data_IF_170218085877
#
_entry.id   IF_170218085877
#
_cell.length_a   1.000
_cell.length_b   1.000
_cell.length_c   1.000
_cell.angle_alpha   90.00
_cell.angle_beta   90.00
_cell.angle_gamma   90.00
#
_symmetry.space_group_name_H-M   'P 1'
#
loop_
_entity.id
_entity.type
_entity.pdbx_description
1 polymer ?
#
# COMPACT_ATOMS: atom_id res chain seq x y z
N UNK A 1 0.03 3.77 24.93
CA UNK A 1 1.29 3.26 23.90
C UNK A 1 1.19 4.08 22.26
N UNK A 2 1.59 4.94 22.32
CA UNK A 2 1.62 6.14 21.04
C UNK A 2 3.16 6.06 20.52
N UNK A 3 3.56 5.57 19.61
CA UNK A 3 4.36 5.25 18.99
C UNK A 3 4.14 6.38 17.54
N UNK A 4 5.28 7.29 17.96
CA UNK A 4 5.44 8.54 17.09
C UNK A 4 6.51 8.23 15.57
N UNK A 5 5.47 8.02 14.82
CA UNK A 5 5.82 7.73 13.35
C UNK A 5 7.03 8.69 13.07
N UNK A 6 7.75 9.03 13.43
CA UNK A 6 9.00 9.76 13.36
C UNK A 6 9.86 9.97 11.42
N UNK A 7 9.34 11.62 11.51
CA UNK A 7 9.27 11.93 9.78
C UNK A 7 11.13 11.81 9.61
N UNK A 8 11.17 11.06 9.16
CA UNK A 8 12.81 10.80 8.59
C UNK A 8 12.67 11.32 6.78
N UNK A 9 12.99 12.89 6.55
CA UNK A 9 13.19 12.93 5.72
C UNK A 9 14.11 12.58 4.74
N UNK A 10 14.02 11.95 3.60
CA UNK A 10 15.41 11.18 2.70
C UNK A 10 14.84 12.00 1.69
N UNK A 11 15.74 12.91 1.00
CA UNK A 11 15.47 13.56 -0.07
C UNK A 11 16.09 12.77 -1.39
N UNK A 12 15.03 12.38 -2.21
CA UNK A 12 15.02 12.72 -3.77
C UNK A 12 15.77 11.54 -4.54
N UNK A 13 14.87 10.91 -5.25
CA UNK A 13 15.69 10.62 -6.75
C UNK A 13 14.15 10.73 -7.51
N UNK A 14 13.66 11.75 -8.50
CA UNK A 14 13.17 12.55 -9.31
C UNK A 14 11.92 11.43 -10.48
N UNK A 15 12.44 10.44 -10.38
CA UNK A 15 11.87 9.45 -11.77
C UNK A 15 10.69 8.87 -11.29
N UNK A 16 9.74 9.39 -10.63
CA UNK A 16 8.08 8.84 -10.93
C UNK A 16 7.87 7.05 -9.57
N UNK A 17 8.00 7.71 -9.02
CA UNK A 17 7.55 6.86 -7.20
C UNK A 17 7.05 7.91 -6.81
N UNK A 18 5.49 6.69 -6.76
CA UNK A 18 4.22 7.64 -5.94
C UNK A 18 5.28 7.89 -4.18
N UNK A 19 4.77 9.21 -4.06
CA UNK A 19 4.67 10.23 -2.93
C UNK A 19 4.82 9.24 -1.72
N UNK A 20 5.42 8.39 -0.56
CA UNK A 20 5.11 7.78 0.46
C UNK A 20 3.81 8.22 1.70
N UNK A 21 3.85 9.80 1.37
CA UNK A 21 2.66 9.88 2.11
C UNK A 21 1.30 9.50 1.19
N UNK A 22 1.08 9.65 0.04
CA UNK A 22 -0.15 9.01 -0.43
C UNK A 22 0.08 7.39 -0.47
N UNK A 23 0.77 6.66 -0.47
CA UNK A 23 1.25 5.41 -0.50
C UNK A 23 0.58 5.03 1.02
N UNK A 24 0.74 5.56 2.19
CA UNK A 24 0.34 5.49 3.34
C UNK A 24 -0.84 5.37 3.67
N UNK A 25 -1.17 6.79 3.06
CA UNK A 25 -3.13 6.92 3.25
C UNK A 25 -3.63 6.09 2.61
N UNK A 26 -2.99 5.84 1.16
CA UNK A 26 -3.79 4.45 0.40
C UNK A 26 -3.53 3.25 1.02
N UNK A 27 -2.34 2.78 1.91
CA UNK A 27 -2.48 1.58 2.82
C UNK A 27 -3.61 1.79 3.58
N UNK A 28 -3.98 2.76 4.94
CA UNK A 28 -4.53 3.47 5.78
C UNK A 28 -6.37 2.81 5.08
N UNK A 29 -6.30 3.81 4.39
CA UNK A 29 -7.64 3.80 3.92
C UNK A 29 -8.25 2.27 2.99
N UNK A 30 -7.31 1.16 2.70
CA UNK A 30 -7.47 -0.05 2.50
C UNK A 30 -7.67 -0.63 3.78
N UNK A 31 -7.63 -0.22 5.00
CA UNK A 31 -7.78 -0.97 6.41
C UNK A 31 -6.71 -1.64 6.80
N UNK A 32 -5.45 -1.05 6.09
CA UNK A 32 -4.08 -1.66 6.95
C UNK A 32 -3.91 -1.06 8.07
N UNK A 33 -3.35 -1.47 9.23
CA UNK A 33 -2.80 -1.00 10.40
C UNK A 33 -1.62 0.28 10.11
N UNK A 34 -2.03 1.73 10.66
CA UNK A 34 -0.90 2.31 10.66
C UNK A 34 0.60 2.05 10.59
N UNK A 35 0.98 1.38 11.70
CA UNK A 35 2.67 0.98 11.41
C UNK A 35 2.71 0.59 10.64
N UNK A 36 2.09 -0.83 10.23
CA UNK A 36 2.36 -1.33 8.89
C UNK A 36 2.12 -0.25 7.51
N UNK A 37 1.21 0.25 7.01
CA UNK A 37 1.41 1.50 6.73
C UNK A 37 2.66 2.27 6.71
N UNK A 38 2.89 2.95 7.51
CA UNK A 38 4.23 3.48 7.85
C UNK A 38 5.41 3.24 7.59
N UNK A 39 5.82 1.62 7.96
CA UNK A 39 6.36 1.15 7.78
C UNK A 39 7.01 0.90 5.81
N UNK A 40 6.11 0.27 5.17
CA UNK A 40 5.35 -0.08 3.78
C UNK A 40 5.69 1.68 2.96
N UNK A 41 4.91 2.07 3.49
CA UNK A 41 5.15 3.44 2.85
C UNK A 41 6.79 4.21 2.58
N UNK A 42 7.38 3.75 3.14
CA UNK A 42 9.50 3.97 3.29
C UNK A 42 10.09 2.90 2.10
N UNK A 43 9.06 2.29 1.50
CA UNK A 43 9.98 0.80 1.00
C UNK A 43 10.14 1.44 -0.42
N UNK A 44 11.23 1.35 -1.14
CA UNK A 44 11.66 2.04 -2.42
C UNK A 44 11.29 1.00 -3.37
N UNK A 45 10.00 0.40 -3.13
CA UNK A 45 9.89 -1.03 -4.03
C UNK A 45 9.76 -0.35 -5.53
N UNK A 46 9.79 -1.21 -6.60
CA UNK A 46 9.25 -1.01 -7.72
C UNK A 46 7.59 -1.16 -7.77
N UNK A 47 6.88 -0.75 -9.03
CA UNK A 47 5.18 -0.82 -8.73
C UNK A 47 4.83 -2.44 -9.24
N UNK A 48 5.79 -3.12 -9.78
CA UNK A 48 6.08 -4.75 -9.96
C UNK A 48 6.40 -5.30 -9.14
N UNK A 49 7.50 -5.63 -7.98
CA UNK A 49 7.41 -5.88 -7.16
C UNK A 49 6.38 -5.13 -5.50
N UNK A 50 6.02 -4.20 -5.80
CA UNK A 50 4.60 -3.74 -4.70
C UNK A 50 3.56 -4.92 -5.21
N UNK A 51 3.31 -5.24 -6.22
CA UNK A 51 2.37 -6.00 -6.65
C UNK A 51 2.24 -7.54 -6.69
N UNK A 52 3.26 -7.94 -6.06
CA UNK A 52 3.69 -9.03 -5.87
C UNK A 52 3.99 -9.32 -4.01
N UNK A 53 3.79 -8.23 -3.66
CA UNK A 53 3.77 -8.32 -1.92
C UNK A 53 2.82 -9.05 -1.65
N UNK A 54 2.77 -9.54 0.20
CA UNK A 54 1.83 -9.97 0.40
C UNK A 54 1.04 -8.69 0.94
N UNK A 55 1.55 -7.66 1.44
CA UNK A 55 0.14 -6.52 1.82
C UNK A 55 -0.30 -6.20 0.44
N UNK A 56 -0.13 -6.49 -0.45
CA UNK A 56 -1.73 -5.66 -1.58
C UNK A 56 -2.30 -7.18 -1.66
N UNK A 57 -1.77 -8.68 -1.32
CA UNK A 57 -2.83 -9.55 -1.97
C UNK A 57 -3.48 -10.17 -0.50
N UNK A 58 -2.77 -9.37 0.92
CA UNK A 58 -3.95 -9.28 2.01
C UNK A 58 -4.59 -8.53 2.15
N UNK A 59 -4.35 -7.33 1.44
CA UNK A 59 -5.51 -6.11 1.40
C UNK A 59 -6.47 -6.04 0.49
N UNK A 60 -5.98 -6.29 -0.52
CA UNK A 60 -7.09 -6.69 -2.14
C UNK A 60 -7.87 -7.92 -2.15
N UNK A 61 -8.90 -7.76 -0.65
CA UNK A 61 -9.55 -9.03 -0.92
C UNK A 61 -10.19 -8.97 -2.17
N UNK A 62 -10.87 -10.48 -2.25
CA UNK A 62 -11.56 -11.00 -3.88
C UNK A 62 -12.81 -9.91 -3.10
N UNK A 63 -13.18 -9.95 -2.19
CA UNK A 63 -14.46 -9.48 -1.79
C UNK A 63 -14.82 -7.95 -1.46
N UNK A 64 -13.80 -7.28 -1.48
CA UNK A 64 -13.50 -5.98 -2.04
C UNK A 64 -13.66 -4.99 -3.52
N UNK A 65 -13.25 -6.69 -4.33
CA UNK A 65 -13.22 -6.35 -5.45
C UNK A 65 -13.89 -6.59 -5.88
N UNK A 66 -15.26 -7.65 -5.88
CA UNK A 66 -16.46 -8.05 -5.83
C UNK A 66 -17.68 -6.86 -5.42
N UNK A 67 -17.02 -6.30 -4.50
CA UNK A 67 -17.93 -4.84 -4.09
C UNK A 67 -17.40 -3.66 -5.21
N UNK A 68 -16.87 -3.47 -5.84
CA UNK A 68 -16.65 -2.65 -6.98
C UNK A 68 -16.84 -2.89 -7.83
N UNK A 69 -17.88 -4.33 -8.10
CA UNK A 69 -18.21 -4.21 -9.76
C UNK A 69 -17.10 -5.42 -10.64
N UNK A 70 -15.79 -5.72 -10.02
CA UNK A 70 -14.90 -6.64 -10.60
C UNK A 70 -15.80 -7.89 -10.66
N UNK A 71 -15.56 -8.35 -11.71
CA UNK A 71 -16.13 -9.85 -11.86
C UNK A 71 -14.49 -10.44 -12.18
N UNK A 72 -14.54 -11.76 -11.37
CA UNK A 72 -13.40 -12.57 -11.42
C UNK A 72 -13.66 -13.81 -12.73
N UNK A 73 -12.22 -13.69 -12.96
CA UNK A 73 -11.99 -14.84 -14.62
C UNK A 73 -12.43 -15.77 -14.37
N UNK A 74 -12.18 -17.11 -13.13
CA UNK A 74 -12.46 -17.77 -12.59
C UNK A 74 -13.71 -18.52 -12.26
N UNK A 75 -14.63 -17.13 -12.19
CA UNK A 75 -16.28 -17.65 -12.07
C UNK A 75 -17.03 -17.52 -13.44
N UNK A 76 -16.11 -17.76 -14.65
CA UNK A 76 -16.73 -17.65 -16.05
C UNK A 76 -16.63 -19.37 -16.40
#
# INVERSE_FOLDING_TARGET
MNEHCSKSVNRESVWEVEKPERKRENLIRLGNRIWIACAWSRIRMRGWAISQSPILGTTIQVLLLKRKGYVSLTDY
#
